data_IF_065833273627
#
_entry.id   IF_065833273627
#
_cell.length_a   1.000
_cell.length_b   1.000
_cell.length_c   1.000
_cell.angle_alpha   90.00
_cell.angle_beta   90.00
_cell.angle_gamma   90.00
#
_symmetry.space_group_name_H-M   'P 1'
#
loop_
_entity.id
_entity.type
_entity.pdbx_description
1 polymer ?
#
# COMPACT_ATOMS: atom_id res chain seq x y z
N UNK A 1 -5.08 22.83 -2.83
CA UNK A 1 -5.60 21.39 -2.80
C UNK A 1 -4.19 20.55 -3.13
N UNK A 2 -3.62 19.90 -1.97
CA UNK A 2 -2.73 18.99 -1.89
C UNK A 2 -2.30 18.53 -2.51
N UNK A 3 -3.39 17.87 -2.95
CA UNK A 3 -3.61 16.31 -4.28
C UNK A 3 -5.37 16.45 -4.48
N UNK A 4 -5.14 15.69 -5.98
CA UNK A 4 -6.65 15.07 -6.39
C UNK A 4 -6.49 13.70 -6.36
N UNK A 5 -5.53 13.64 -6.66
CA UNK A 5 -5.31 11.55 -7.25
C UNK A 5 -4.40 10.91 -5.90
N UNK A 6 -4.64 9.58 -5.57
CA UNK A 6 -3.84 9.25 -4.85
C UNK A 6 -3.52 7.67 -5.56
N UNK A 7 -2.53 7.44 -5.96
CA UNK A 7 -1.65 5.65 -6.18
C UNK A 7 -1.28 5.46 -5.15
N UNK A 8 -1.94 3.97 -5.07
CA UNK A 8 -1.53 3.01 -3.81
C UNK A 8 -0.80 2.03 -4.53
N UNK A 9 0.60 1.80 -3.83
CA UNK A 9 1.05 0.17 -4.13
C UNK A 9 0.13 -0.90 -3.24
N UNK A 10 -0.29 -2.16 -3.89
CA UNK A 10 -0.61 -3.38 -3.39
C UNK A 10 0.24 -3.93 -2.26
N UNK A 11 0.98 -4.67 -2.27
CA UNK A 11 1.72 -5.23 -1.01
C UNK A 11 2.63 -4.40 -0.32
N UNK A 12 1.98 -5.10 0.85
CA UNK A 12 2.47 -4.05 2.13
C UNK A 12 1.73 -2.69 2.21
N UNK A 13 0.92 -2.53 1.36
CA UNK A 13 -0.06 -1.30 1.35
C UNK A 13 -1.05 -1.28 1.70
N UNK A 14 -2.12 -2.14 0.83
CA UNK A 14 -3.49 -2.34 0.47
C UNK A 14 -3.58 -3.77 0.89
N UNK A 15 -2.44 -4.78 0.94
CA UNK A 15 -2.80 -6.44 1.31
C UNK A 15 -1.65 -5.94 2.86
N UNK A 16 -1.84 -7.16 3.52
CA UNK A 16 -0.62 -7.22 4.88
C UNK A 16 0.85 -7.75 4.31
N UNK A 17 1.28 -7.73 3.52
CA UNK A 17 2.25 -8.56 2.93
C UNK A 17 2.47 -9.84 3.70
N UNK A 18 1.43 -10.40 3.95
CA UNK A 18 1.63 -12.18 4.96
C UNK A 18 0.79 -13.04 3.62
N UNK A 19 1.48 -13.05 2.64
CA UNK A 19 1.01 -14.21 1.69
C UNK A 19 0.25 -15.44 2.58
N UNK A 20 -0.53 -16.16 2.02
CA UNK A 20 -0.67 -17.26 2.64
C UNK A 20 -1.26 -18.43 0.98
N UNK A 21 -1.17 -19.42 1.13
CA UNK A 21 -1.75 -21.09 0.40
C UNK A 21 -2.64 -20.61 0.88
N UNK A 22 -3.86 -20.58 -0.36
CA UNK A 22 -5.46 -20.54 0.15
C UNK A 22 -5.82 -21.77 -1.02
N UNK A 23 -5.61 -21.77 -2.11
CA UNK A 23 -5.73 -22.64 -2.99
C UNK A 23 -4.65 -23.91 -3.44
N UNK A 24 -5.22 -25.40 -3.62
CA UNK A 24 -3.59 -26.18 -4.18
C UNK A 24 -4.44 -27.29 -5.07
N UNK A 25 -3.95 -27.80 -5.98
CA UNK A 25 -4.40 -28.35 -7.18
C UNK A 25 -3.40 -29.03 -7.72
N UNK A 26 -3.49 -29.98 -6.91
CA UNK A 26 -2.48 -31.51 -7.45
C UNK A 26 -2.91 -32.03 -9.16
N UNK A 27 -1.88 -32.82 -9.66
CA UNK A 27 -2.38 -33.69 -10.43
C UNK A 27 -2.58 -34.67 -10.17
N UNK A 28 -3.41 -35.64 -11.53
CA UNK A 28 -3.90 -36.38 -11.20
C UNK A 28 -2.65 -38.04 -10.31
N UNK A 29 -2.49 -38.09 -9.41
CA UNK A 29 -2.10 -39.37 -8.90
C UNK A 29 -1.15 -38.79 -7.61
N UNK A 30 -0.87 -37.51 -7.55
CA UNK A 30 -0.54 -36.67 -6.59
C UNK A 30 -1.51 -36.12 -5.42
N UNK A 31 -0.53 -36.53 -4.33
CA UNK A 31 -1.34 -36.00 -3.18
C UNK A 31 -1.29 -34.24 -3.24
N UNK A 32 -1.71 -33.61 -2.03
CA UNK A 32 -2.17 -32.13 -1.97
C UNK A 32 -0.37 -32.05 -0.63
N UNK A 33 -0.37 -33.04 -0.11
CA UNK A 33 0.66 -33.01 1.22
C UNK A 33 2.20 -33.26 -0.16
N UNK A 34 2.24 -34.00 -0.70
CA UNK A 34 3.58 -34.54 -2.02
C UNK A 34 4.03 -33.32 -2.48
N UNK A 35 2.47 -32.61 -2.99
CA UNK A 35 2.55 -31.58 -3.93
C UNK A 35 3.86 -30.42 -3.01
N UNK A 36 2.92 -29.79 -1.90
CA UNK A 36 3.38 -28.74 -0.97
C UNK A 36 4.56 -29.00 0.21
N UNK A 37 5.20 -30.83 0.06
CA UNK A 37 6.46 -31.30 0.13
C UNK A 37 7.50 -30.98 -0.61
N UNK A 38 6.96 -30.79 -1.85
CA UNK A 38 8.15 -30.63 -2.77
C UNK A 38 8.97 -29.45 -3.05
N UNK A 39 7.60 -28.67 -3.16
CA UNK A 39 7.68 -26.92 -3.53
C UNK A 39 8.11 -26.47 -2.32
N UNK A 40 8.12 -26.68 -0.90
CA UNK A 40 8.43 -26.13 0.08
C UNK A 40 10.08 -26.60 0.23
N UNK A 41 10.57 -27.88 -0.33
CA UNK A 41 11.47 -28.55 0.07
C UNK A 41 12.55 -27.41 -0.78
N UNK A 42 12.72 -26.75 -2.39
CA UNK A 42 13.48 -26.03 -2.89
C UNK A 42 13.02 -25.03 -2.41
N UNK A 43 11.79 -24.33 -2.49
CA UNK A 43 11.69 -22.84 -1.43
C UNK A 43 12.21 -22.79 -0.40
N UNK A 44 13.09 -24.19 0.70
CA UNK A 44 13.80 -23.66 2.18
C UNK A 44 14.71 -22.90 1.76
N UNK A 45 15.51 -21.83 0.78
CA UNK A 45 16.89 -21.24 0.58
C UNK A 45 15.98 -20.10 0.35
N UNK A 46 14.98 -19.80 -0.20
CA UNK A 46 14.68 -18.66 -0.69
C UNK A 46 13.89 -17.46 0.16
N UNK A 47 14.11 -16.22 -0.21
CA UNK A 47 13.90 -15.28 0.56
C UNK A 47 12.57 -14.49 -0.21
N UNK A 48 12.09 -14.94 -1.37
CA UNK A 48 10.77 -14.21 -1.98
C UNK A 48 9.39 -14.90 -0.60
N UNK A 49 8.69 -13.67 -1.16
CA UNK A 49 7.74 -13.49 0.58
C UNK A 49 6.73 -15.34 -0.01
N UNK A 50 6.65 -15.67 -1.51
CA UNK A 50 5.32 -16.87 -1.59
C UNK A 50 6.54 -18.22 -0.97
N UNK A 51 7.80 -18.06 -1.08
CA UNK A 51 8.18 -19.48 -0.65
C UNK A 51 7.71 -19.37 1.16
N UNK A 52 8.16 -18.29 1.90
CA UNK A 52 7.24 -18.29 3.18
C UNK A 52 6.05 -18.85 3.06
N UNK A 53 4.90 -18.58 2.59
CA UNK A 53 3.57 -19.27 2.14
C UNK A 53 3.68 -21.04 2.46
N UNK A 54 4.50 -20.98 0.94
CA UNK A 54 4.50 -22.41 0.84
C UNK A 54 5.05 -23.14 2.21
N UNK A 55 6.02 -22.91 2.63
CA UNK A 55 6.98 -23.84 3.77
C UNK A 55 6.06 -23.62 4.86
N UNK A 56 5.01 -22.65 5.51
CA UNK A 56 4.36 -22.79 6.27
C UNK A 56 2.79 -23.64 6.05
N UNK A 57 2.73 -23.89 4.80
CA UNK A 57 1.47 -24.49 4.55
C UNK A 57 1.43 -26.32 4.34
N UNK A 58 3.25 -26.20 4.28
CA UNK A 58 3.48 -27.48 3.95
C UNK A 58 3.48 -28.46 4.84
N UNK A 59 3.45 -30.07 4.97
CA UNK A 59 3.80 -30.63 5.56
C UNK A 59 5.78 -30.65 6.13
N UNK A 60 6.15 -31.36 6.93
CA UNK A 60 7.29 -31.62 6.65
C UNK A 60 8.12 -32.68 5.56
N UNK A 61 8.85 -31.57 4.87
CA UNK A 61 9.43 -32.41 3.92
C UNK A 61 10.80 -32.36 4.11
N UNK A 62 11.40 -33.20 2.78
CA UNK A 62 12.79 -33.92 3.13
C UNK A 62 13.85 -32.64 2.22
N UNK A 63 14.97 -32.51 3.04
CA UNK A 63 15.79 -31.51 2.55
C UNK A 63 15.90 -31.59 0.55
N UNK A 64 15.94 -30.79 -0.20
CA UNK A 64 16.79 -30.64 -1.42
C UNK A 64 17.82 -30.11 -1.59
N UNK A 65 18.22 -30.95 -2.35
CA UNK A 65 19.88 -30.56 -2.90
C UNK A 65 19.80 -29.84 -4.45
N UNK A 66 20.65 -29.24 -4.80
CA UNK A 66 21.32 -28.87 -5.76
C UNK A 66 20.26 -27.46 -6.83
N UNK A 67 19.94 -26.78 -5.05
CA UNK A 67 18.81 -26.38 -5.26
C UNK A 67 19.49 -24.82 -6.06
N UNK A 68 18.83 -24.16 -7.20
CA UNK A 68 19.55 -22.88 -7.92
C UNK A 68 18.22 -22.13 -8.13
N UNK A 69 18.54 -20.35 -8.00
CA UNK A 69 17.09 -20.02 -8.17
C UNK A 69 17.44 -19.11 -9.27
N UNK A 70 16.30 -19.07 -10.09
CA UNK A 70 16.41 -18.48 -11.68
C UNK A 70 15.48 -17.24 -11.51
N UNK A 71 16.35 -16.08 -11.52
CA UNK A 71 15.73 -14.52 -11.05
C UNK A 71 14.48 -14.70 -12.20
N UNK A 72 13.36 -14.12 -11.91
CA UNK A 72 12.00 -13.62 -13.03
C UNK A 72 11.34 -15.10 -12.92
N UNK A 73 11.89 -15.98 -12.71
CA UNK A 73 11.05 -17.58 -13.34
C UNK A 73 10.80 -18.21 -11.94
N UNK A 74 11.68 -18.25 -11.24
CA UNK A 74 11.59 -19.40 -9.78
C UNK A 74 12.67 -19.99 -9.25
N UNK A 75 12.34 -21.29 -9.01
CA UNK A 75 13.58 -22.11 -7.96
C UNK A 75 13.32 -23.89 -8.65
N UNK A 76 14.46 -24.26 -8.86
CA UNK A 76 14.82 -25.46 -8.94
C UNK A 76 15.65 -26.33 -8.06
N UNK A 77 15.54 -28.06 -7.58
CA UNK A 77 16.26 -28.38 -6.99
C UNK A 77 16.00 -29.93 -7.72
N UNK A 78 16.60 -30.68 -6.60
CA UNK A 78 16.19 -32.17 -6.49
C UNK A 78 15.94 -32.75 -5.18
N UNK A 79 14.80 -33.48 -5.15
CA UNK A 79 13.84 -33.76 -3.49
C UNK A 79 14.00 -35.25 -4.24
N UNK A 80 14.28 -36.13 -2.67
CA UNK A 80 14.21 -37.45 -3.10
C UNK A 80 14.35 -37.66 -4.13
N UNK A 81 14.94 -37.79 -5.22
CA UNK A 81 15.67 -38.14 -6.43
C UNK A 81 15.07 -37.59 -7.39
N UNK A 82 13.55 -36.73 -7.15
CA UNK A 82 13.80 -36.18 -8.61
C UNK A 82 13.96 -34.64 -8.57
N UNK A 83 13.29 -34.42 -10.13
CA UNK A 83 13.73 -33.10 -10.48
C UNK A 83 12.66 -32.46 -10.16
N UNK A 84 12.90 -31.39 -8.91
CA UNK A 84 11.58 -30.10 -8.81
C UNK A 84 11.87 -29.01 -9.44
N UNK A 85 10.79 -28.66 -9.96
CA UNK A 85 10.75 -27.23 -10.27
C UNK A 85 9.86 -26.46 -9.97
N UNK A 86 9.49 -25.13 -9.25
CA UNK A 86 8.57 -24.19 -8.77
C UNK A 86 8.78 -22.93 -9.46
N UNK A 87 7.98 -22.68 -10.09
CA UNK A 87 8.11 -21.02 -10.44
C UNK A 87 6.82 -20.51 -11.00
N UNK A 88 6.72 -19.47 -11.84
CA UNK A 88 5.30 -18.68 -12.80
C UNK A 88 5.00 -19.46 -13.45
N UNK A 89 3.80 -19.38 -14.12
CA UNK A 89 3.14 -19.64 -15.15
C UNK A 89 3.66 -19.35 -16.62
N UNK A 90 4.52 -18.02 -16.51
CA UNK A 90 5.14 -18.16 -17.88
C UNK A 90 6.72 -18.63 -18.47
N UNK A 91 7.02 -19.30 -17.56
CA UNK A 91 8.19 -19.89 -17.72
C UNK A 91 7.66 -21.49 -17.53
N UNK A 92 6.92 -22.18 -16.51
CA UNK A 92 6.10 -23.14 -16.60
C UNK A 92 4.94 -24.03 -17.35
N UNK A 93 3.98 -23.31 -18.16
CA UNK A 93 3.60 -23.35 -19.01
C UNK A 93 2.50 -24.35 -18.71
N UNK A 94 1.61 -24.64 -17.34
CA UNK A 94 0.85 -25.51 -17.57
C UNK A 94 -0.07 -26.31 -18.00
N UNK A 95 0.38 -26.87 -19.05
CA UNK A 95 -0.84 -27.04 -19.88
C UNK A 95 -1.62 -27.96 -19.76
N UNK A 96 -2.97 -28.33 -19.51
CA UNK A 96 -3.97 -29.41 -18.60
C UNK A 96 -5.15 -29.12 -18.94
N UNK A 97 -6.25 -29.85 -18.71
CA UNK A 97 -7.65 -29.75 -18.53
C UNK A 97 -8.20 -29.73 -16.94
N UNK A 98 -7.18 -30.16 -16.78
CA UNK A 98 -7.70 -30.59 -15.14
C UNK A 98 -6.57 -29.35 -14.05
N UNK A 99 -6.13 -28.70 -14.73
CA UNK A 99 -5.54 -27.52 -13.97
C UNK A 99 -5.28 -25.89 -14.45
N UNK A 100 -6.15 -25.05 -13.62
CA UNK A 100 -7.04 -24.46 -14.63
C UNK A 100 -5.99 -22.61 -13.78
N UNK A 101 -4.53 -22.79 -14.13
CA UNK A 101 -4.33 -21.32 -13.69
C UNK A 101 -5.26 -20.00 -13.56
N UNK A 102 -5.73 -19.59 -15.14
CA UNK A 102 -6.66 -18.81 -14.69
C UNK A 102 -7.30 -18.45 -13.85
N UNK A 103 -8.58 -19.57 -13.96
CA UNK A 103 -9.35 -19.60 -12.87
C UNK A 103 -9.00 -19.26 -11.27
N UNK A 104 -7.58 -19.62 -10.51
CA UNK A 104 -7.45 -19.46 -9.47
C UNK A 104 -6.89 -17.62 -9.59
N UNK A 105 -6.22 -17.19 -10.87
CA UNK A 105 -5.80 -15.95 -11.07
C UNK A 105 -7.00 -14.89 -11.02
N UNK A 106 -7.78 -15.63 -11.19
CA UNK A 106 -9.38 -14.86 -11.42
C UNK A 106 -10.10 -14.32 -9.89
N UNK A 107 -9.00 -15.04 -8.99
CA UNK A 107 -10.07 -15.03 -7.57
C UNK A 107 -8.91 -14.51 -6.50
N UNK A 108 -8.10 -13.52 -7.22
CA UNK A 108 -6.45 -12.55 -6.89
C UNK A 108 -5.58 -13.33 -6.52
N UNK A 109 -5.31 -14.31 -6.65
CA UNK A 109 -4.07 -15.57 -6.57
C UNK A 109 -3.28 -15.32 -7.34
N UNK A 110 -2.03 -15.56 -6.76
CA UNK A 110 -0.92 -15.30 -7.41
C UNK A 110 -0.62 -17.31 -7.62
N UNK A 111 -0.46 -17.47 -9.21
CA UNK A 111 -0.04 -18.95 -9.20
C UNK A 111 1.04 -19.46 -9.61
N UNK A 112 1.28 -20.48 -8.11
CA UNK A 112 2.86 -20.96 -8.50
C UNK A 112 2.36 -22.53 -9.08
N UNK A 113 3.38 -22.64 -10.04
CA UNK A 113 3.15 -23.86 -10.64
C UNK A 113 4.57 -24.72 -10.27
N UNK A 114 4.14 -25.88 -9.71
CA UNK A 114 5.05 -27.41 -9.45
C UNK A 114 5.38 -28.36 -10.37
N UNK A 115 6.32 -28.38 -10.76
CA UNK A 115 6.55 -29.48 -12.09
C UNK A 115 7.78 -30.44 -11.41
N UNK A 116 7.46 -31.85 -11.58
CA UNK A 116 8.36 -33.23 -10.92
C UNK A 116 8.69 -33.30 -12.51
N UNK A 117 9.80 -34.24 -12.22
CA UNK A 117 10.68 -34.67 -13.30
C UNK A 117 10.18 -34.70 -15.20
N UNK A 118 9.61 -33.30 -15.02
CA UNK A 118 9.75 -32.73 -16.91
C UNK A 118 7.99 -32.58 -16.80
N UNK A 119 7.40 -33.11 -15.99
CA UNK A 119 5.57 -32.88 -15.90
C UNK A 119 5.21 -32.14 -14.86
N UNK A 120 4.13 -31.14 -15.32
CA UNK A 120 2.86 -30.55 -14.49
C UNK A 120 2.60 -31.23 -13.14
N UNK A 121 3.30 -31.38 -12.02
CA UNK A 121 2.80 -32.19 -10.97
C UNK A 121 1.61 -31.22 -10.00
N UNK A 122 1.86 -29.72 -10.27
CA UNK A 122 0.04 -29.25 -9.80
C UNK A 122 0.51 -27.91 -10.23
N UNK A 123 -0.35 -27.05 -9.26
CA UNK A 123 -0.80 -25.80 -8.94
C UNK A 123 -1.32 -25.07 -7.62
N UNK A 124 -0.24 -24.24 -6.95
CA UNK A 124 -0.02 -23.21 -5.67
C UNK A 124 -0.95 -22.23 -6.14
N UNK A 125 -2.04 -21.63 -5.16
CA UNK A 125 -2.91 -20.73 -5.19
C UNK A 125 -2.14 -20.05 -3.97
N UNK A 126 -1.60 -18.66 -4.04
CA UNK A 126 -0.74 -17.73 -2.83
C UNK A 126 -1.78 -16.23 -3.31
N UNK A 127 -2.13 -16.19 -2.19
CA UNK A 127 -2.94 -15.04 -1.76
C UNK A 127 -2.51 -13.98 -0.90
N UNK A 128 -2.00 -12.75 -0.83
CA UNK A 128 -1.69 -11.59 0.26
C UNK A 128 -3.31 -10.68 0.27
N UNK A 129 -3.74 -11.35 1.61
CA UNK A 129 -4.86 -10.44 1.66
C UNK A 129 -5.16 -9.36 1.89
N UNK A 130 -5.90 -8.73 1.67
CA UNK A 130 -6.22 -6.96 1.49
C UNK A 130 -6.66 -6.74 3.08
N UNK A 131 -6.33 -5.47 3.72
CA UNK A 131 -6.18 -5.29 4.83
C UNK A 131 -7.71 -4.98 5.12
N UNK A 132 -7.89 -5.27 6.03
CA UNK A 132 -10.11 -4.72 6.87
C UNK A 132 -10.17 -3.59 6.33
N UNK A 133 -9.37 -2.69 6.53
CA UNK A 133 -9.49 -1.14 6.29
C UNK A 133 -9.79 -0.64 4.84
N UNK A 134 -9.03 -1.51 3.79
CA UNK A 134 -8.44 -1.27 2.82
C UNK A 134 -9.62 -0.92 1.76
N UNK A 135 -10.63 -1.41 1.89
CA UNK A 135 -11.97 -0.87 0.86
C UNK A 135 -12.78 0.29 1.99
N UNK A 136 -12.68 0.46 3.07
CA UNK A 136 -13.21 1.40 3.60
C UNK A 136 -12.52 2.55 3.30
N UNK A 137 -11.06 2.79 3.61
CA UNK A 137 -10.25 3.80 3.38
C UNK A 137 -10.03 4.30 1.82
N UNK A 138 -10.16 3.83 1.15
CA UNK A 138 -10.79 3.91 -0.63
C UNK A 138 -11.71 4.73 -1.29
N UNK A 139 -12.84 4.14 -0.21
CA UNK A 139 -14.28 4.87 -0.30
C UNK A 139 -13.91 5.96 0.89
N UNK A 140 -13.53 6.25 1.61
CA UNK A 140 -13.08 7.58 2.27
C UNK A 140 -12.41 8.68 1.62
N UNK A 141 -11.47 8.33 0.56
CA UNK A 141 -10.66 9.33 -0.09
C UNK A 141 -11.32 9.56 -1.03
N UNK A 142 -12.31 8.59 -1.87
CA UNK A 142 -13.37 8.61 -3.11
C UNK A 142 -14.16 9.86 -2.49
N UNK A 143 -14.98 9.52 -1.35
CA UNK A 143 -16.06 10.59 -0.86
C UNK A 143 -15.32 11.79 -0.06
N UNK A 144 -13.95 12.29 -0.60
CA UNK A 144 -13.39 13.28 -0.55
C UNK A 144 -12.84 13.72 -1.55
N UNK A 145 -13.28 13.40 -3.02
CA UNK A 145 -12.97 13.50 -4.26
C UNK A 145 -11.69 13.73 -4.59
N UNK A 146 -11.10 12.37 -4.31
CA UNK A 146 -9.73 11.84 -4.20
C UNK A 146 -9.88 10.65 -5.15
N UNK A 147 -9.21 10.82 -6.79
CA UNK A 147 -9.18 9.51 -7.31
C UNK A 147 -8.63 8.69 -7.15
N UNK A 148 -8.50 7.25 -6.80
CA UNK A 148 -7.63 6.22 -6.28
C UNK A 148 -6.99 5.42 -7.40
N UNK A 149 -6.01 4.86 -7.67
CA UNK A 149 -5.39 4.62 -8.46
C UNK A 149 -4.49 2.86 -8.07
N UNK A 150 -4.44 1.71 -8.35
CA UNK A 150 -3.64 0.96 -7.82
C UNK A 150 -2.62 0.89 -8.68
N UNK A 151 -1.21 0.57 -8.38
CA UNK A 151 -0.17 0.53 -9.14
C UNK A 151 0.74 -1.45 -8.42
N UNK A 152 1.13 -2.24 -9.41
CA UNK A 152 1.10 -3.62 -8.84
C UNK A 152 2.01 -4.22 -9.89
N UNK A 153 2.86 -5.15 -9.08
CA UNK A 153 3.90 -5.92 -10.04
C UNK A 153 2.86 -6.97 -10.49
N UNK A 154 1.71 -7.40 -10.12
CA UNK A 154 1.08 -8.60 -10.25
C UNK A 154 0.65 -8.65 -11.59
N UNK A 155 -0.11 -10.24 -12.30
CA UNK A 155 -0.59 -9.89 -13.45
C UNK A 155 -2.03 -9.78 -13.44
N UNK A 156 -2.26 -8.77 -14.74
CA UNK A 156 -3.34 -7.90 -14.76
C UNK A 156 -4.52 -9.02 -14.09
N UNK A 157 -4.77 -10.22 -14.18
CA UNK A 157 -6.05 -10.78 -13.46
C UNK A 157 -6.19 -10.57 -12.21
N UNK A 158 -5.38 -10.96 -11.29
CA UNK A 158 -4.86 -10.90 -9.72
C UNK A 158 -5.05 -9.36 -9.47
N UNK A 159 -4.40 -8.58 -10.18
CA UNK A 159 -5.06 -6.84 -9.93
C UNK A 159 -5.74 -6.68 -9.98
N UNK A 160 -6.88 -7.41 -10.91
CA UNK A 160 -8.73 -6.77 -11.01
C UNK A 160 -8.75 -7.46 -10.13
N UNK A 161 -8.99 -8.40 -9.71
CA UNK A 161 -9.45 -8.90 -8.33
C UNK A 161 -9.66 -8.22 -7.08
N UNK A 162 -8.30 -7.95 -6.65
CA UNK A 162 -7.88 -7.37 -5.43
C UNK A 162 -8.12 -6.05 -5.46
N UNK A 163 -8.24 -5.57 -6.74
CA UNK A 163 -8.43 -4.01 -7.03
C UNK A 163 -10.04 -3.69 -6.51
N UNK A 164 -11.06 -4.57 -7.18
CA UNK A 164 -12.41 -4.76 -7.32
C UNK A 164 -12.96 -5.09 -5.72
N UNK A 165 -12.56 -5.28 -5.70
CA UNK A 165 -12.34 -6.00 -3.79
C UNK A 165 -11.74 -4.60 -2.53
N UNK A 166 -11.00 -4.01 -3.31
CA UNK A 166 -10.39 -2.53 -2.60
C UNK A 166 -11.34 -1.37 -3.28
N UNK A 167 -12.26 -1.53 -4.20
CA UNK A 167 -13.16 -0.35 -4.59
C UNK A 167 -12.31 0.44 -5.73
N UNK A 168 -11.17 -0.09 -5.78
CA UNK A 168 -10.19 0.95 -7.00
C UNK A 168 -10.75 0.29 -8.57
N UNK A 169 -11.08 1.48 -9.06
CA UNK A 169 -11.05 1.28 -10.68
C UNK A 169 -10.30 1.55 -11.78
N UNK A 170 -9.05 2.54 -11.14
CA UNK A 170 -8.08 2.03 -11.94
C UNK A 170 -6.93 1.37 -12.02
N UNK A 171 -6.62 0.65 -12.79
CA UNK A 171 -5.75 -0.24 -12.13
C UNK A 171 -4.24 -0.89 -12.94
N UNK A 172 -3.33 -0.45 -12.69
CA UNK A 172 -2.01 -0.77 -13.67
C UNK A 172 -1.05 -1.91 -12.99
N UNK A 173 -1.31 -2.54 -13.55
CA UNK A 173 -0.90 -4.52 -13.76
C UNK A 173 0.68 -4.25 -14.00
N UNK A 174 1.37 -5.50 -13.74
CA UNK A 174 2.66 -6.00 -14.39
C UNK A 174 4.00 -4.80 -14.29
N UNK A 175 4.12 -4.01 -13.36
CA UNK A 175 4.46 -2.68 -13.30
C UNK A 175 5.88 -2.98 -12.56
N UNK A 176 6.61 -2.75 -13.12
CA UNK A 176 8.75 -3.01 -12.44
C UNK A 176 8.55 -1.72 -11.57
N UNK A 177 9.48 -1.95 -10.47
CA UNK A 177 9.70 -0.33 -9.42
C UNK A 177 9.86 0.95 -10.47
N UNK A 178 10.74 0.41 -11.54
CA UNK A 178 10.86 1.48 -12.89
C UNK A 178 9.47 2.22 -13.71
N UNK A 179 8.92 1.15 -13.75
CA UNK A 179 7.38 1.34 -14.48
C UNK A 179 6.51 2.41 -13.63
N UNK A 180 6.50 1.71 -12.26
CA UNK A 180 5.58 2.43 -11.25
C UNK A 180 6.45 4.14 -11.05
N UNK A 181 7.95 4.08 -11.15
CA UNK A 181 7.87 5.82 -10.89
C UNK A 181 7.63 6.41 -12.15
N UNK A 182 7.70 6.12 -13.77
CA UNK A 182 7.18 6.55 -14.57
C UNK A 182 6.10 6.67 -15.08
N UNK A 183 4.95 5.91 -14.18
CA UNK A 183 3.97 5.98 -14.00
C UNK A 183 3.25 7.01 -13.15
N UNK A 184 3.98 7.04 -12.00
CA UNK A 184 3.71 8.22 -11.13
C UNK A 184 4.18 10.01 -12.21
N UNK A 185 5.24 9.83 -12.38
CA UNK A 185 5.51 10.85 -13.57
C UNK A 185 4.59 11.52 -14.44
N UNK A 186 3.93 10.47 -15.19
CA UNK A 186 2.53 10.73 -15.96
C UNK A 186 1.77 11.26 -15.43
N UNK A 187 1.13 10.68 -14.28
CA UNK A 187 0.03 11.40 -13.79
C UNK A 187 0.53 12.58 -12.45
N UNK A 188 1.56 12.90 -12.39
CA UNK A 188 2.13 13.93 -11.70
C UNK A 188 1.73 15.65 -12.70
N UNK A 189 1.99 15.03 -14.13
CA UNK A 189 2.41 15.87 -15.08
C UNK A 189 0.62 16.76 -15.34
N UNK A 190 -0.08 15.78 -15.15
CA UNK A 190 -1.48 16.22 -15.40
C UNK A 190 -2.10 16.69 -14.52
N UNK A 191 -1.99 15.98 -12.88
CA UNK A 191 -2.65 16.57 -11.74
C UNK A 191 -1.83 16.29 -11.31
N UNK A 192 -1.91 16.97 -9.53
CA UNK A 192 -0.88 16.59 -8.10
C UNK A 192 -1.49 15.31 -8.32
N UNK A 193 -0.49 14.27 -7.46
CA UNK A 193 -0.92 13.20 -7.39
C UNK A 193 0.06 12.59 -6.37
N UNK A 194 -0.61 12.02 -5.15
CA UNK A 194 -0.05 11.17 -4.25
C UNK A 194 0.57 10.08 -4.46
N UNK A 195 2.11 9.37 -3.41
CA UNK A 195 2.14 7.85 -3.88
C UNK A 195 1.73 6.99 -2.31
N UNK A 196 1.42 6.26 -2.59
CA UNK A 196 1.31 5.76 -0.70
C UNK A 196 1.90 3.86 -1.57
N UNK A 197 2.90 4.00 -0.11
CA UNK A 197 3.80 2.48 -0.10
C UNK A 197 4.42 2.19 0.77
N UNK A 198 5.01 0.99 0.47
CA UNK A 198 6.28 0.35 2.05
C UNK A 198 7.26 1.18 2.16
N UNK A 199 7.97 1.79 0.80
CA UNK A 199 9.16 1.93 0.42
C UNK A 199 9.85 1.05 0.13
N UNK A 200 10.16 0.27 0.12
CA UNK A 200 10.91 -1.40 -0.03
C UNK A 200 11.60 -1.09 -1.58
N UNK A 201 10.14 -1.75 -2.79
CA UNK A 201 10.22 -1.48 -3.64
C UNK A 201 9.88 0.10 -4.39
N UNK A 202 8.90 0.98 -3.29
CA UNK A 202 8.40 2.00 -4.19
C UNK A 202 9.12 3.32 -4.32
N UNK A 203 10.20 3.59 -3.19
CA UNK A 203 11.18 4.47 -3.52
C UNK A 203 10.80 5.15 -4.02
N UNK A 204 11.52 5.02 -5.41
CA UNK A 204 11.40 5.73 -6.74
C UNK A 204 10.33 6.51 -7.18
N UNK A 205 9.22 5.71 -6.57
CA UNK A 205 7.68 6.28 -7.63
C UNK A 205 7.50 7.26 -5.98
N UNK A 206 7.47 7.04 -4.81
CA UNK A 206 7.68 7.67 -3.75
C UNK A 206 7.61 9.03 -3.71
N UNK A 207 9.58 9.34 -4.18
CA UNK A 207 9.67 10.46 -4.48
C UNK A 207 9.93 11.23 -5.87
N UNK A 208 8.93 10.56 -6.44
CA UNK A 208 8.31 11.23 -8.18
C UNK A 208 7.26 11.57 -7.86
N UNK A 209 6.59 11.59 -6.91
CA UNK A 209 4.75 11.85 -6.56
C UNK A 209 5.11 13.36 -6.23
N UNK A 210 4.02 13.89 -6.03
CA UNK A 210 3.74 15.18 -5.81
C UNK A 210 4.05 15.10 -3.82
N UNK A 211 2.92 14.09 -3.33
CA UNK A 211 3.24 14.15 -1.78
C UNK A 211 3.95 12.40 -1.79
N UNK A 212 4.97 11.97 -1.34
CA UNK A 212 5.02 10.54 -1.37
C UNK A 212 4.64 10.52 0.16
N UNK A 213 3.90 9.14 0.58
CA UNK A 213 3.26 9.00 1.70
C UNK A 213 4.05 7.03 1.96
N UNK A 214 5.02 7.26 2.78
CA UNK A 214 5.59 5.64 4.01
C UNK A 214 4.38 4.96 4.86
N UNK A 215 4.21 4.28 4.54
CA UNK A 215 3.26 2.99 5.16
C UNK A 215 3.96 1.95 6.15
N UNK A 216 3.65 2.06 7.16
CA UNK A 216 4.44 0.61 7.84
C UNK A 216 5.52 0.56 8.38
N UNK A 217 6.10 1.98 8.55
CA UNK A 217 8.04 1.82 8.61
C UNK A 217 8.48 1.17 9.74
N UNK A 218 8.55 -0.67 9.83
CA UNK A 218 9.40 -1.01 10.72
C UNK A 218 10.96 -1.17 10.16
N UNK A 219 11.57 -0.22 10.36
CA UNK A 219 13.17 -0.08 9.64
C UNK A 219 13.25 0.19 8.18
N UNK A 220 13.05 0.63 7.37
CA UNK A 220 12.76 1.21 5.96
C UNK A 220 13.70 2.63 5.64
N UNK A 221 14.63 2.96 6.27
CA UNK A 221 15.54 4.19 6.65
C UNK A 221 15.15 4.11 5.00
N UNK A 222 15.42 3.86 3.75
CA UNK A 222 15.14 4.07 2.46
C UNK A 222 13.70 4.77 2.31
N UNK A 223 12.65 4.08 2.60
CA UNK A 223 11.41 4.66 2.63
C UNK A 223 10.97 6.36 3.40
N UNK A 224 11.68 6.11 4.76
CA UNK A 224 11.36 7.29 5.41
C UNK A 224 11.90 8.51 4.56
N UNK A 225 13.58 8.27 3.88
CA UNK A 225 14.37 9.63 2.91
C UNK A 225 13.60 10.14 1.57
N UNK A 226 12.79 8.61 1.33
CA UNK A 226 11.84 9.00 -0.06
C UNK A 226 10.83 9.60 0.52
N UNK A 227 9.86 9.57 0.93
CA UNK A 227 8.77 10.08 1.59
C UNK A 227 9.04 11.27 2.27
N UNK A 228 7.68 12.03 1.67
CA UNK A 228 7.31 13.68 2.52
C UNK A 228 6.46 13.50 3.91
N UNK A 229 6.02 11.93 3.89
CA UNK A 229 5.41 12.11 5.06
C UNK A 229 5.86 10.21 5.05
N UNK A 230 5.98 9.71 6.73
CA UNK A 230 5.79 8.37 7.22
C UNK A 230 4.68 7.99 8.38
N UNK A 231 4.21 7.27 7.87
CA UNK A 231 2.64 6.46 8.94
C UNK A 231 3.92 5.66 10.08
N UNK A 232 3.96 5.99 11.09
CA UNK A 232 4.70 4.46 11.77
C UNK A 232 3.46 3.17 12.36
N UNK A 233 2.49 3.62 12.08
CA UNK A 233 1.43 2.81 11.90
C UNK A 233 1.04 1.82 10.70
N UNK A 234 -0.06 0.74 10.80
CA UNK A 234 -0.44 0.11 9.73
C UNK A 234 -1.90 0.19 9.23
N UNK A 235 -2.56 1.23 10.05
CA UNK A 235 -3.88 1.64 9.63
C UNK A 235 -3.87 2.35 8.31
N UNK A 236 -4.64 2.31 6.97
CA UNK A 236 -4.28 3.03 5.95
C UNK A 236 -5.71 4.31 6.55
N UNK A 237 -6.34 4.19 7.40
CA UNK A 237 -7.65 5.41 7.54
C UNK A 237 -7.05 6.34 8.26
N UNK A 238 -5.51 6.47 8.62
CA UNK A 238 -4.89 7.49 9.14
C UNK A 238 -4.85 8.55 7.40
N UNK A 239 -4.37 7.96 6.52
CA UNK A 239 -4.26 8.79 5.12
C UNK A 239 -5.48 9.97 4.95
N UNK A 240 -6.70 9.32 4.89
CA UNK A 240 -7.79 10.37 4.45
C UNK A 240 -7.94 11.04 6.13
N UNK A 241 -7.69 10.49 6.94
CA UNK A 241 -7.73 11.43 8.17
C UNK A 241 -6.71 12.29 8.54
N UNK A 242 -5.89 12.08 7.81
CA UNK A 242 -4.45 13.26 7.87
C UNK A 242 -4.31 13.87 6.76
N UNK A 243 -5.82 13.89 5.45
CA UNK A 243 -5.83 14.65 4.28
C UNK A 243 -7.20 15.81 4.50
N UNK A 244 -7.93 15.20 5.97
CA UNK A 244 -9.09 15.77 6.09
C UNK A 244 -8.40 16.85 7.38
N UNK A 245 -7.56 16.74 8.23
CA UNK A 245 -6.43 17.56 9.18
C UNK A 245 -6.25 18.93 8.22
N UNK A 246 -5.00 18.40 7.42
CA UNK A 246 -4.52 19.31 6.16
C UNK A 246 -5.85 20.20 6.16
N UNK A 247 -6.65 19.88 5.30
CA UNK A 247 -7.77 20.72 4.57
C UNK A 247 -8.33 21.57 5.00
N UNK A 248 -8.92 21.09 6.34
CA UNK A 248 -9.28 22.16 7.95
C UNK A 248 -8.17 22.80 8.15
N UNK A 249 -6.84 22.70 8.59
CA UNK A 249 -6.03 23.34 8.92
C UNK A 249 -5.68 24.78 7.95
N UNK A 250 -5.81 24.50 7.03
CA UNK A 250 -5.48 25.69 5.74
C UNK A 250 -6.67 26.27 5.27
N UNK A 251 -8.11 25.76 5.46
CA UNK A 251 -9.16 26.71 5.35
C UNK A 251 -8.77 27.87 6.94
N UNK A 252 -8.15 27.18 7.87
CA UNK A 252 -8.76 28.25 9.02
C UNK A 252 -7.17 29.36 8.88
N UNK A 253 -6.05 28.59 8.58
CA UNK A 253 -5.07 29.62 7.68
C UNK A 253 -5.60 30.67 6.51
N UNK A 254 -6.18 30.65 5.67
CA UNK A 254 -6.39 31.25 4.66
C UNK A 254 -7.90 32.32 5.25
N UNK A 255 -8.39 31.44 6.25
CA UNK A 255 -9.40 32.67 6.62
C UNK A 255 -8.93 33.78 8.19
N UNK A 256 -7.60 33.20 8.45
CA UNK A 256 -7.35 34.35 9.24
C UNK A 256 -6.24 35.01 8.51
N UNK A 257 -5.47 34.71 7.45
CA UNK A 257 -4.76 35.50 6.57
C UNK A 257 -5.93 36.63 5.87
N UNK A 258 -7.39 36.08 5.13
CA UNK A 258 -8.40 36.83 5.07
C UNK A 258 -8.91 37.97 5.93
N UNK A 259 -8.99 37.12 7.23
CA UNK A 259 -9.21 38.59 8.77
C UNK A 259 -8.21 39.46 8.85
N UNK A 260 -7.33 39.36 8.67
CA UNK A 260 -5.98 40.20 8.75
C UNK A 260 -5.50 41.45 8.02
N UNK A 261 -6.15 40.61 6.23
CA UNK A 261 -5.92 41.37 5.28
C UNK A 261 -7.10 42.53 5.63
N UNK A 262 -8.35 41.96 5.97
CA UNK A 262 -9.57 42.86 5.73
C UNK A 262 -9.83 43.72 7.10
N UNK A 263 -9.14 43.99 8.09
CA UNK A 263 -8.73 44.82 9.19
C UNK A 263 -8.06 45.80 8.69
N UNK A 264 -6.41 45.31 8.02
CA UNK A 264 -5.87 46.53 7.43
C UNK A 264 -6.55 47.51 6.61
N UNK A 265 -6.97 46.58 5.29
CA UNK A 265 -7.58 47.44 4.23
C UNK A 265 -8.88 48.77 5.08
N UNK A 266 -9.25 48.02 6.28
CA UNK A 266 -10.34 48.91 7.21
C UNK A 266 -10.09 49.89 8.01
N UNK A 267 -9.19 49.46 8.54
CA UNK A 267 -8.30 50.43 9.92
C UNK A 267 -7.08 51.51 9.07
N UNK A 268 -6.67 51.27 7.89
CA UNK A 268 -5.19 51.98 7.10
C UNK A 268 -6.31 53.51 6.51
N UNK A 269 -7.52 53.73 5.88
CA UNK A 269 -8.10 54.97 5.71
C UNK A 269 -8.81 55.29 6.96
N UNK A 270 -9.59 54.84 7.94
CA UNK A 270 -9.95 55.10 9.16
C UNK A 270 -9.11 55.80 9.92
N UNK A 271 -7.49 55.98 10.14
CA UNK A 271 -6.48 55.85 10.62
C UNK A 271 -6.13 57.34 9.64
N UNK A 272 -5.78 57.38 8.67
CA UNK A 272 -5.56 58.28 7.35
C UNK A 272 -6.25 59.48 7.46
N UNK A 273 -7.61 59.31 7.71
CA UNK A 273 -8.44 60.35 8.15
C UNK A 273 -8.59 60.71 9.08
N UNK A 274 -7.73 60.23 10.20
CA UNK A 274 -8.17 60.67 11.61
C UNK A 274 -9.45 60.80 12.45
N UNK A 275 -10.40 59.49 11.56
CA UNK A 275 -11.55 58.85 12.47
C UNK A 275 -11.19 58.28 13.20
N UNK A 276 -10.53 57.40 13.53
CA UNK A 276 -9.69 56.63 14.98
C UNK A 276 -8.48 56.91 14.69
N UNK A 277 -8.50 57.04 15.88
CA UNK A 277 -7.23 57.55 16.83
C UNK A 277 -6.11 56.00 16.91
N UNK A 278 -4.88 56.43 17.28
CA UNK A 278 -3.93 55.56 17.51
C UNK A 278 -4.56 54.86 18.45
N UNK A 279 -4.98 55.03 19.47
CA UNK A 279 -5.03 53.87 20.65
C UNK A 279 -6.23 53.38 20.25
N UNK A 280 -7.22 53.51 19.11
CA UNK A 280 -8.29 52.92 18.88
C UNK A 280 -8.14 51.99 17.68
N UNK A 281 -6.81 52.23 16.87
CA UNK A 281 -6.37 51.52 15.59
C UNK A 281 -5.31 50.29 16.55
N UNK A 282 -4.53 50.59 17.39
CA UNK A 282 -4.04 49.46 18.34
C UNK A 282 -5.27 48.46 19.04
N UNK A 283 -6.08 48.60 19.74
CA UNK A 283 -7.18 48.17 20.49
C UNK A 283 -7.50 46.83 19.77
N UNK A 284 -8.12 47.58 18.38
CA UNK A 284 -8.72 46.96 17.21
C UNK A 284 -7.72 45.66 16.82
N UNK A 285 -6.39 45.91 16.51
CA UNK A 285 -5.29 45.12 15.87
C UNK A 285 -5.14 44.24 17.14
N UNK A 286 -4.86 44.66 18.63
CA UNK A 286 -4.94 43.46 19.91
C UNK A 286 -6.09 42.68 19.66
N UNK A 287 -7.26 43.12 19.58
CA UNK A 287 -8.45 41.73 19.57
C UNK A 287 -8.32 40.96 18.58
N UNK A 288 -8.00 42.17 17.25
CA UNK A 288 -7.64 41.18 16.39
C UNK A 288 -7.03 39.91 16.03
N UNK A 289 -5.74 40.13 16.92
CA UNK A 289 -4.97 38.89 16.84
C UNK A 289 -5.18 37.92 18.00
N UNK A 290 -6.03 38.27 19.23
CA UNK A 290 -6.34 37.44 19.93
C UNK A 290 -7.67 36.46 19.38
N UNK A 291 -8.19 36.97 18.49
CA UNK A 291 -9.16 36.13 17.12
C UNK A 291 -8.64 35.15 16.39
N UNK A 292 -7.49 36.07 15.89
CA UNK A 292 -6.64 34.76 14.91
C UNK A 292 -5.86 33.73 15.65
N UNK A 293 -5.28 33.50 16.79
CA UNK A 293 -4.70 33.20 17.81
C UNK A 293 -5.68 31.71 17.95
N UNK A 294 -6.80 32.26 18.78
CA UNK A 294 -7.97 31.79 19.38
C UNK A 294 -8.53 30.61 18.01
N UNK A 295 -8.88 31.13 16.33
CA UNK A 295 -8.77 30.35 15.54
C UNK A 295 -7.72 29.59 15.04
N UNK A 296 -6.58 30.09 15.22
CA UNK A 296 -5.53 29.08 15.11
C UNK A 296 -5.17 27.97 16.06
N UNK A 297 -5.49 27.72 17.22
CA UNK A 297 -5.70 27.02 18.29
C UNK A 297 -6.51 25.95 17.52
N UNK A 298 -8.22 26.27 17.21
CA UNK A 298 -8.74 25.32 17.02
C UNK A 298 -8.29 24.05 15.52
N UNK A 299 -7.34 24.63 15.06
CA UNK A 299 -6.17 23.87 13.95
C UNK A 299 -5.95 23.00 14.53
N UNK A 300 -5.29 22.74 15.51
CA UNK A 300 -4.27 21.81 16.46
C UNK A 300 -5.39 20.72 17.36
N UNK A 301 -6.59 21.07 17.39
CA UNK A 301 -7.70 20.13 17.67
C UNK A 301 -7.84 19.00 16.82
N UNK A 302 -7.15 17.65 17.27
CA UNK A 302 -7.08 16.51 16.51
C UNK A 302 -8.75 16.38 16.01
N UNK A 303 -9.28 15.65 14.58
CA UNK A 303 -10.60 15.35 14.27
C UNK A 303 -10.87 13.93 15.15
N UNK A 304 -11.94 13.58 16.02
CA UNK A 304 -12.64 12.33 16.61
C UNK A 304 -12.18 11.31 15.87
N UNK A 305 -12.08 10.90 15.26
CA UNK A 305 -11.71 9.80 13.73
C UNK A 305 -10.05 9.50 14.35
N UNK A 306 -9.47 10.13 14.50
CA UNK A 306 -7.71 10.41 14.18
C UNK A 306 -7.60 10.26 15.90
N UNK A 307 -8.22 10.56 16.67
CA UNK A 307 -7.87 10.44 18.06
C UNK A 307 -8.49 8.56 18.78
N UNK A 308 -9.62 8.16 17.40
CA UNK A 308 -10.01 6.95 18.19
C UNK A 308 -8.88 5.97 17.48
N UNK A 309 -8.42 6.01 16.10
CA UNK A 309 -7.22 5.15 15.56
C UNK A 309 -5.73 5.11 16.54
N UNK A 310 -5.44 6.38 17.26
CA UNK A 310 -4.56 6.58 18.13
C UNK A 310 -4.74 5.48 19.30
N UNK A 311 -6.00 5.45 19.74
CA UNK A 311 -6.25 4.61 21.04
C UNK A 311 -6.49 3.05 20.69
N UNK A 312 -6.45 2.35 19.72
CA UNK A 312 -6.13 1.27 19.71
C UNK A 312 -4.56 0.42 19.64
N UNK A 313 -4.67 -0.36 20.81
CA UNK A 313 -3.49 -0.88 21.37
C UNK A 313 -2.93 -1.75 20.20
N UNK A 314 -1.67 -1.08 19.70
CA UNK A 314 -1.06 -2.62 19.16
C UNK A 314 -1.40 -3.79 19.51
N UNK A 315 -1.61 -4.73 18.83
CA UNK A 315 -2.16 -6.08 19.18
C UNK A 315 -1.01 -6.76 19.73
N UNK A 316 -0.79 -7.41 20.49
CA UNK A 316 0.76 -7.66 21.03
C UNK A 316 0.67 -9.29 20.34
N UNK A 317 2.02 -9.20 19.79
CA UNK A 317 2.24 -10.81 18.93
C UNK A 317 1.88 -11.87 19.89
N UNK A 318 1.39 -12.30 19.31
CA UNK A 318 0.46 -14.36 20.01
C UNK A 318 1.95 -14.75 20.35
N UNK A 319 2.12 -15.10 21.54
CA UNK A 319 3.45 -15.82 21.90
C UNK A 319 3.13 -17.43 21.24
N UNK A 320 4.34 -17.17 19.94
CA UNK A 320 4.87 -18.41 19.90
C UNK A 320 4.63 -19.42 20.56
N UNK A 321 3.57 -20.49 20.34
CA UNK A 321 3.82 -21.72 21.08
C UNK A 321 4.73 -22.64 20.74
N UNK A 322 5.51 -22.71 22.00
CA UNK A 322 6.83 -23.85 21.82
C UNK A 322 6.11 -25.29 21.35
#
# INVERSE_FOLDING_TARGET
DVYKRQALDKTGTLTRNEPTVVDVQPAPGITRDDLLAWAAAVEATSTHPLAAAIIAAAPVASPATEVVEEAGHGITGTVDGRAIRVGNVRWLHPAGQQLNAEAIAAQGMTVVVVEADGQIAGLIGVRDELRPESAETVRMLQSQGIETIMLTGDNTRTAHAIAAEAGVTDVRAEQLPADKAAAIEALVTQQPTAMVGDGINDAPALATATVGIAMGVKGSAAAIESADVAFIGHDLRLIPGALAHARRGRRIMTANIGLALAIIVALFPLALFGILGLAGVVLVHEIAEVVVILNGVRAARRPAALRQLATVPARQPEPAHA
#
